data_IF_392072008876
#
_entry.id   IF_392072008876
#
_cell.length_a   1.000
_cell.length_b   1.000
_cell.length_c   1.000
_cell.angle_alpha   90.00
_cell.angle_beta   90.00
_cell.angle_gamma   90.00
#
_symmetry.space_group_name_H-M   'P 1'
#
loop_
_entity.id
_entity.type
_entity.pdbx_description
1 polymer ?
#
# COMPACT_ATOMS: atom_id res chain seq x y z
N UNK A 1 6.57 6.27 -5.87
CA UNK A 1 5.61 5.56 -6.84
C UNK A 1 4.87 6.03 -7.39
N UNK A 2 4.04 5.69 -8.15
CA UNK A 2 3.39 5.86 -9.08
C UNK A 2 2.15 5.04 -8.60
N UNK A 3 0.73 5.20 -8.57
CA UNK A 3 -0.55 4.40 -8.45
C UNK A 3 -0.43 3.05 -9.04
N UNK A 4 -0.58 3.36 -10.24
CA UNK A 4 -0.84 1.86 -11.48
C UNK A 4 0.64 0.65 -11.03
N UNK A 5 2.02 1.47 -10.47
CA UNK A 5 3.41 0.74 -10.06
C UNK A 5 2.79 -0.23 -8.97
N UNK A 6 2.25 0.69 -7.60
CA UNK A 6 1.33 -0.12 -6.47
C UNK A 6 0.76 -0.96 -6.88
N UNK A 7 -0.42 -0.59 -7.35
CA UNK A 7 -1.17 -1.83 -8.22
C UNK A 7 -0.83 -3.13 -8.36
N UNK A 8 -0.14 -2.93 -9.18
CA UNK A 8 1.08 -3.80 -9.71
C UNK A 8 1.32 -4.70 -8.87
N UNK A 9 2.42 -4.20 -7.85
CA UNK A 9 2.71 -4.69 -6.88
C UNK A 9 1.57 -5.42 -6.48
N UNK A 10 0.57 -5.30 -5.93
CA UNK A 10 -0.59 -5.88 -4.68
C UNK A 10 -1.08 -7.00 -5.90
N UNK A 11 -1.65 -6.81 -7.25
CA UNK A 11 -1.93 -7.65 -7.95
C UNK A 11 -0.96 -9.04 -7.84
N UNK A 12 0.46 -8.90 -8.08
CA UNK A 12 1.16 -10.06 -7.89
C UNK A 12 1.48 -10.44 -6.40
N UNK A 13 1.08 -9.79 -5.36
CA UNK A 13 0.97 -10.24 -4.03
C UNK A 13 -0.15 -11.26 -4.03
N UNK A 14 -1.54 -10.87 -4.52
CA UNK A 14 -2.90 -11.38 -4.94
C UNK A 14 -2.50 -13.28 -5.48
N UNK A 15 -2.10 -13.11 -6.45
CA UNK A 15 -1.59 -14.00 -7.97
C UNK A 15 -0.89 -15.22 -7.07
N UNK A 16 0.30 -14.64 -6.06
CA UNK A 16 1.18 -15.67 -5.28
C UNK A 16 1.04 -15.96 -3.92
N UNK A 17 -0.50 -15.59 -3.40
CA UNK A 17 -0.84 -15.25 -1.86
C UNK A 17 0.38 -14.77 -0.96
N UNK A 18 0.71 -14.10 -1.28
CA UNK A 18 1.38 -12.91 -0.34
C UNK A 18 0.97 -11.92 0.34
N UNK A 19 1.41 -11.73 1.80
CA UNK A 19 1.15 -10.62 2.66
C UNK A 19 1.94 -9.26 1.80
N UNK A 20 1.67 -8.27 1.97
CA UNK A 20 2.29 -6.90 1.77
C UNK A 20 2.52 -6.08 2.76
N UNK A 21 4.02 -5.07 3.09
CA UNK A 21 3.92 -4.04 4.03
C UNK A 21 3.64 -3.25 3.06
N UNK A 22 3.29 -1.87 3.24
CA UNK A 22 2.92 -0.46 2.98
C UNK A 22 3.71 0.42 3.42
N UNK A 23 4.13 1.05 2.83
CA UNK A 23 5.36 2.13 3.83
C UNK A 23 4.77 3.51 3.72
N UNK A 24 4.06 4.92 4.83
CA UNK A 24 3.20 5.62 4.90
C UNK A 24 3.99 6.63 5.38
N UNK A 25 4.02 7.47 4.60
CA UNK A 25 4.67 9.34 5.07
C UNK A 25 3.58 9.51 5.76
N UNK A 26 3.70 10.59 6.90
CA UNK A 26 2.85 11.02 7.54
C UNK A 26 3.41 12.10 8.23
N UNK A 27 2.44 13.31 8.44
CA UNK A 27 3.51 15.06 8.58
C UNK A 27 4.23 14.94 10.05
N UNK A 28 3.90 13.96 11.22
CA UNK A 28 4.22 14.17 12.32
C UNK A 28 5.40 13.04 12.76
N UNK A 29 5.55 12.09 11.71
CA UNK A 29 6.17 11.06 11.88
C UNK A 29 7.75 11.20 10.77
N UNK A 30 9.02 11.25 11.89
CA UNK A 30 10.14 11.23 11.10
C UNK A 30 10.76 9.94 10.42
N UNK A 31 10.03 9.00 10.24
CA UNK A 31 9.91 7.42 9.37
C UNK A 31 8.73 7.30 9.34
N UNK A 32 8.58 6.64 7.94
CA UNK A 32 7.50 6.01 7.17
C UNK A 32 6.56 4.82 8.61
N UNK A 33 5.62 5.36 8.65
CA UNK A 33 4.89 4.08 9.43
C UNK A 33 4.53 3.15 8.14
N UNK A 34 4.65 1.59 9.16
CA UNK A 34 4.70 0.52 8.35
C UNK A 34 3.77 -0.40 8.54
N UNK A 35 2.41 -0.35 7.37
CA UNK A 35 1.00 -1.58 7.80
C UNK A 35 1.78 -2.82 7.57
N UNK A 36 1.37 -3.86 7.77
CA UNK A 36 1.53 -5.08 7.30
C UNK A 36 -0.07 -5.97 7.40
N UNK A 37 -0.13 -6.56 6.00
CA UNK A 37 -1.43 -6.91 5.30
C UNK A 37 -0.84 -8.28 5.56
N UNK A 38 -1.61 -9.26 5.97
CA UNK A 38 -1.36 -10.99 5.35
C UNK A 38 -2.36 -10.81 3.90
N UNK A 39 -2.09 -11.98 3.74
CA UNK A 39 -2.57 -12.41 2.40
C UNK A 39 -4.10 -12.67 1.97
N UNK A 40 -4.66 -12.75 3.21
CA UNK A 40 -5.94 -12.90 3.10
C UNK A 40 -6.66 -11.51 3.12
N UNK A 41 -5.86 -10.28 3.22
CA UNK A 41 -6.21 -8.75 3.38
C UNK A 41 -6.23 -8.26 1.91
N UNK A 42 -5.06 -8.80 1.31
CA UNK A 42 -4.23 -7.79 -0.03
C UNK A 42 -5.29 -7.43 -0.93
N UNK A 43 -6.59 -8.62 -1.23
CA UNK A 43 -7.03 -8.17 -2.53
C UNK A 43 -8.26 -6.73 -1.72
N UNK A 44 -8.91 -6.60 -0.49
CA UNK A 44 -9.46 -5.61 0.11
C UNK A 44 -8.80 -4.53 -0.32
N UNK A 45 -7.47 -4.96 0.67
CA UNK A 45 -6.50 -3.54 0.78
C UNK A 45 -6.09 -2.97 -0.93
N UNK A 46 -6.02 -3.66 -1.88
CA UNK A 46 -6.05 -3.23 -3.37
C UNK A 46 -7.22 -2.30 -3.99
N UNK A 47 -8.43 -2.98 -3.63
CA UNK A 47 -9.59 -2.08 -3.77
C UNK A 47 -9.76 -0.89 -3.05
N UNK A 48 -9.79 -1.16 -1.63
CA UNK A 48 -9.63 0.38 -0.75
C UNK A 48 -8.22 1.21 -1.82
N UNK A 49 -7.01 0.80 -1.42
CA UNK A 49 -6.17 1.72 -1.75
C UNK A 49 -6.36 2.25 -3.46
N UNK A 50 -7.22 1.92 -4.23
CA UNK A 50 -7.52 1.95 -5.68
C UNK A 50 -8.33 3.55 -5.68
N UNK A 51 -9.51 3.27 -4.57
CA UNK A 51 -10.38 4.21 -4.29
C UNK A 51 -10.34 5.33 -3.50
N UNK A 52 -9.23 5.38 -2.55
CA UNK A 52 -8.71 6.17 -1.50
C UNK A 52 -7.36 7.07 -1.93
N UNK A 53 -6.76 6.53 -3.01
CA UNK A 53 -5.52 7.30 -2.97
C UNK A 53 -5.49 8.05 -4.66
N UNK A 54 -5.02 9.01 -4.56
CA UNK A 54 -4.80 9.60 -6.07
C UNK A 54 -3.15 9.00 -7.33
N UNK A 55 -3.42 9.40 -8.34
CA UNK A 55 -2.12 9.27 -9.09
C UNK A 55 -1.08 8.88 -8.39
N UNK A 56 -0.44 9.74 -7.57
CA UNK A 56 0.49 9.89 -6.28
C UNK A 56 0.98 9.63 -5.45
N UNK A 57 -0.51 8.61 -5.16
CA UNK A 57 -0.03 7.70 -3.55
C UNK A 57 -0.18 8.70 -2.45
N UNK A 58 -0.97 9.54 -2.79
CA UNK A 58 -1.19 10.78 -1.56
C UNK A 58 -2.59 10.38 -1.67
N UNK A 59 -3.77 10.21 0.54
CA UNK A 59 -5.13 10.22 -0.16
C UNK A 59 -5.55 11.42 -0.26
N UNK A 60 -6.92 10.84 -0.65
CA UNK A 60 -7.85 12.14 -1.37
C UNK A 60 -7.84 12.79 -0.24
N UNK A 61 -8.59 12.79 0.88
CA UNK A 61 -8.72 13.19 2.19
C UNK A 61 -8.48 14.13 2.89
N UNK A 62 -6.72 13.53 2.76
CA UNK A 62 -5.57 14.51 3.67
C UNK A 62 -4.33 14.52 2.74
N UNK A 63 -4.00 15.11 2.06
CA UNK A 63 -2.89 14.94 0.79
C UNK A 63 -1.48 14.84 1.22
N UNK A 64 -1.05 14.69 2.95
CA UNK A 64 0.08 14.73 3.88
C UNK A 64 0.27 13.68 3.82
N UNK A 65 -1.01 12.54 3.80
CA UNK A 65 -0.60 10.80 4.12
C UNK A 65 -0.50 10.42 2.69
N UNK A 66 0.86 10.18 2.34
CA UNK A 66 1.28 9.16 1.07
C UNK A 66 1.86 7.68 1.11
N UNK A 67 1.50 6.84 0.33
CA UNK A 67 2.30 5.67 0.08
C UNK A 67 3.64 5.96 -0.77
N UNK A 68 4.49 5.51 -0.39
CA UNK A 68 5.99 5.93 -0.62
C UNK A 68 6.58 4.49 -0.97
N UNK A 69 5.81 3.32 -0.34
CA UNK A 69 6.72 2.27 -1.22
C UNK A 69 5.51 0.96 -0.58
N UNK A 70 5.68 -0.31 -1.01
CA UNK A 70 5.11 -1.51 -1.28
C UNK A 70 5.66 -2.55 -0.83
N UNK A 71 6.27 -3.51 0.21
CA UNK A 71 7.34 -5.19 -0.25
C UNK A 71 6.31 -6.19 0.18
N UNK A 72 6.42 -7.10 0.05
CA UNK A 72 6.44 -8.55 0.00
C UNK A 72 6.34 -8.80 1.34
N UNK A 73 5.21 -9.26 1.98
CA UNK A 73 5.65 -9.57 3.29
C UNK A 73 5.53 -11.32 3.67
N UNK A 74 6.33 -11.92 3.26
CA UNK A 74 6.63 -13.71 3.09
C UNK A 74 6.07 -13.98 4.60
N UNK A 75 4.57 -14.58 4.83
CA UNK A 75 4.51 -15.26 6.05
C UNK A 75 4.78 -16.93 5.86
N UNK A 76 5.47 -17.23 6.17
CA UNK A 76 6.17 -18.61 6.24
C UNK A 76 4.74 -19.59 6.64
#
# INVERSE_FOLDING_TARGET
>A
MKKSEFLKKLDKAIENGWGIKVYIEMPDLAKPEIICNPPENVEKKRSYYNVTYNNDMELESFTQIKIVDVNFLYLK
#
